data_IF_911518686691
#
_entry.id   IF_911518686691
#
_cell.length_a   1.000
_cell.length_b   1.000
_cell.length_c   1.000
_cell.angle_alpha   90.00
_cell.angle_beta   90.00
_cell.angle_gamma   90.00
#
_symmetry.space_group_name_H-M   'P 1'
#
loop_
_entity.id
_entity.type
_entity.pdbx_description
1 polymer ?
#
# COMPACT_ATOMS: atom_id res chain seq x y z
N UNK A 1 -65.17 12.12 -32.63
CA UNK A 1 -64.67 10.98 -32.65
C UNK A 1 -63.39 11.37 -31.74
N UNK A 2 -63.30 10.77 -30.59
CA UNK A 2 -62.03 11.08 -29.63
C UNK A 2 -61.77 10.26 -29.04
N UNK A 3 -60.37 10.10 -29.56
CA UNK A 3 -59.04 9.38 -28.70
C UNK A 3 -58.02 9.84 -28.95
N UNK A 4 -57.12 10.63 -27.76
CA UNK A 4 -57.08 9.90 -26.50
C UNK A 4 -55.22 9.69 -26.42
N UNK A 5 -54.79 10.20 -26.25
CA UNK A 5 -52.97 10.31 -26.10
C UNK A 5 -52.80 9.45 -25.15
N UNK A 6 -51.97 8.60 -24.42
CA UNK A 6 -51.39 8.42 -23.25
C UNK A 6 -50.11 8.34 -23.54
N UNK A 7 -49.29 9.58 -23.28
CA UNK A 7 -47.78 9.43 -23.49
C UNK A 7 -47.01 10.59 -22.59
N UNK A 8 -47.39 9.77 -20.95
CA UNK A 8 -47.12 10.00 -19.77
C UNK A 8 -46.60 9.26 -18.76
N UNK A 9 -46.28 8.27 -18.97
CA UNK A 9 -46.13 7.04 -17.64
C UNK A 9 -44.92 6.38 -17.96
N UNK A 10 -44.43 6.75 -18.90
CA UNK A 10 -43.09 5.61 -19.21
C UNK A 10 -41.60 6.82 -18.58
N UNK A 11 -41.66 7.60 -18.26
CA UNK A 11 -40.82 8.56 -17.18
C UNK A 11 -40.75 8.41 -16.32
N UNK A 12 -41.34 7.73 -15.26
CA UNK A 12 -40.67 7.73 -13.84
C UNK A 12 -40.41 6.74 -13.45
N UNK A 13 -40.10 5.48 -14.11
CA UNK A 13 -39.70 4.10 -13.45
C UNK A 13 -37.99 4.01 -13.57
N UNK A 14 -37.16 4.82 -14.41
CA UNK A 14 -35.75 5.12 -14.40
C UNK A 14 -35.12 5.71 -13.63
N UNK A 15 -35.70 6.17 -12.24
CA UNK A 15 -35.00 6.69 -10.91
C UNK A 15 -35.04 5.78 -10.24
N UNK A 16 -34.68 4.75 -10.18
CA UNK A 16 -34.81 3.89 -8.88
C UNK A 16 -33.99 3.19 -9.00
N UNK A 17 -32.58 2.95 -10.12
CA UNK A 17 -31.46 2.26 -9.97
C UNK A 17 -30.41 2.78 -9.63
N UNK A 18 -30.77 4.10 -9.06
CA UNK A 18 -29.20 4.27 -7.95
C UNK A 18 -28.82 3.45 -7.04
N UNK A 19 -27.74 2.19 -7.30
CA UNK A 19 -27.35 1.37 -6.61
C UNK A 19 -26.64 2.60 -5.28
N UNK A 20 -27.31 3.18 -4.01
CA UNK A 20 -26.84 4.01 -3.09
C UNK A 20 -25.61 3.32 -2.69
N UNK A 21 -24.46 3.72 -2.93
CA UNK A 21 -23.64 3.77 -2.18
C UNK A 21 -23.13 4.35 -1.06
N UNK A 22 -23.97 3.57 -0.03
CA UNK A 22 -23.97 3.80 0.80
C UNK A 22 -22.51 4.13 1.16
N UNK A 23 -21.72 5.13 1.60
CA UNK A 23 -20.49 5.33 1.90
C UNK A 23 -20.62 5.06 3.37
N UNK A 24 -20.42 3.83 3.59
CA UNK A 24 -19.56 2.70 4.65
C UNK A 24 -18.28 3.48 4.81
N UNK A 25 -18.35 4.34 5.94
CA UNK A 25 -17.00 5.09 6.39
C UNK A 25 -16.05 3.40 6.04
N UNK A 26 -15.15 3.25 5.88
CA UNK A 26 -14.01 2.29 6.25
C UNK A 26 -14.08 1.90 7.55
N UNK A 27 -14.77 1.39 8.26
CA UNK A 27 -14.48 0.41 9.43
C UNK A 27 -12.62 0.32 9.17
N UNK A 28 -12.01 1.49 10.15
CA UNK A 28 -10.62 1.19 10.10
C UNK A 28 -10.07 -0.45 10.15
N UNK A 29 -9.55 -0.71 9.42
CA UNK A 29 -9.42 -2.46 9.53
C UNK A 29 -8.27 -2.80 11.21
N UNK A 30 -8.84 -3.12 12.12
CA UNK A 30 -8.49 -3.57 13.43
C UNK A 30 -7.82 -4.86 13.09
N UNK A 31 -6.38 -4.28 12.30
CA UNK A 31 -5.00 -5.48 12.21
C UNK A 31 -5.30 -5.91 13.57
N UNK A 32 -5.83 -6.57 13.90
CA UNK A 32 -5.37 -7.87 15.05
C UNK A 32 -4.54 -8.14 14.70
N UNK A 33 -2.98 -8.13 15.33
CA UNK A 33 -2.13 -8.47 14.77
C UNK A 33 -1.86 -9.73 15.40
N UNK A 34 -1.50 -10.34 14.23
CA UNK A 34 -0.84 -11.84 14.13
C UNK A 34 0.65 -11.52 14.35
N UNK A 35 1.02 -10.10 14.37
CA UNK A 35 2.55 -10.29 15.06
C UNK A 35 2.69 -10.41 16.56
N UNK A 36 1.88 -10.37 17.39
CA UNK A 36 2.15 -10.28 18.63
C UNK A 36 2.47 -11.48 19.55
N UNK A 37 2.37 -12.49 18.90
CA UNK A 37 2.64 -13.89 18.90
C UNK A 37 4.11 -14.40 17.94
N UNK A 38 4.47 -13.62 17.28
CA UNK A 38 5.54 -13.87 16.27
C UNK A 38 6.74 -14.18 16.81
N UNK A 39 7.53 -15.13 16.42
CA UNK A 39 8.67 -15.11 16.97
C UNK A 39 9.75 -15.66 15.68
N UNK A 40 10.64 -14.53 15.47
CA UNK A 40 11.68 -14.90 13.93
C UNK A 40 12.01 -16.74 14.03
N UNK A 41 12.09 -17.26 12.98
CA UNK A 41 13.07 -18.43 12.52
C UNK A 41 14.40 -18.15 12.87
N UNK A 42 15.06 -19.15 13.50
CA UNK A 42 16.51 -19.39 14.26
C UNK A 42 17.29 -18.77 12.84
N UNK A 43 18.08 -18.03 12.87
CA UNK A 43 19.55 -17.35 12.11
C UNK A 43 18.40 -16.37 10.78
N UNK A 44 17.02 -16.07 11.03
CA UNK A 44 16.07 -14.88 10.50
C UNK A 44 17.00 -13.29 10.61
N UNK A 45 16.76 -12.69 10.27
CA UNK A 45 17.42 -11.00 10.30
C UNK A 45 16.58 -10.58 11.20
N UNK A 46 17.46 -9.77 12.52
CA UNK A 46 16.47 -8.85 13.66
C UNK A 46 15.12 -8.20 12.50
N UNK A 47 15.55 -7.26 11.57
CA UNK A 47 14.87 -7.11 10.75
C UNK A 47 13.48 -7.45 10.84
N UNK A 48 13.15 -9.10 10.08
CA UNK A 48 12.06 -10.02 10.93
C UNK A 48 11.19 -9.03 11.74
N UNK A 49 12.08 -9.07 13.13
CA UNK A 49 11.31 -8.73 14.08
C UNK A 49 10.07 -7.39 14.30
N UNK A 50 11.50 -6.11 13.53
CA UNK A 50 11.34 -4.59 13.59
C UNK A 50 10.20 -5.01 12.39
N UNK A 51 10.50 -5.17 11.47
CA UNK A 51 9.08 -5.09 10.38
C UNK A 51 7.71 -5.30 10.94
N UNK A 52 7.40 -6.08 11.90
CA UNK A 52 6.15 -6.21 12.61
C UNK A 52 5.71 -4.71 13.52
N UNK A 53 6.58 -3.96 14.26
CA UNK A 53 7.21 -2.71 14.93
C UNK A 53 7.07 -1.48 14.23
N UNK A 54 6.87 -1.74 12.74
CA UNK A 54 7.13 -0.92 11.94
C UNK A 54 6.08 0.29 11.58
N UNK A 55 5.55 1.36 11.74
CA UNK A 55 4.90 2.27 11.76
C UNK A 55 4.22 2.63 10.68
N UNK A 56 5.49 2.86 9.22
CA UNK A 56 5.30 3.89 8.79
C UNK A 56 4.52 3.19 7.28
N UNK A 57 4.99 1.67 7.26
CA UNK A 57 4.06 1.14 6.18
C UNK A 57 2.79 1.04 5.85
N UNK A 58 2.23 0.65 6.56
CA UNK A 58 0.72 0.81 6.52
C UNK A 58 0.50 2.38 5.85
N UNK A 59 1.21 3.60 6.26
CA UNK A 59 0.70 4.84 5.24
C UNK A 59 1.46 4.74 3.77
N UNK A 60 2.22 3.86 3.29
CA UNK A 60 2.86 3.78 1.82
C UNK A 60 1.53 3.65 1.26
N UNK A 61 0.15 2.39 0.59
CA UNK A 61 -0.92 2.44 -0.10
C UNK A 61 -1.70 3.81 -0.35
N UNK A 62 -1.91 4.33 1.23
CA UNK A 62 -2.85 5.26 0.57
C UNK A 62 -1.95 6.93 1.04
N UNK A 63 -0.44 7.04 0.78
CA UNK A 63 0.01 7.94 0.44
C UNK A 63 0.61 7.99 -0.86
N UNK A 64 0.48 6.68 -1.64
CA UNK A 64 0.95 6.76 -3.01
C UNK A 64 -1.02 7.09 -3.70
N UNK A 65 -1.23 6.69 -3.36
CA UNK A 65 -3.39 6.63 -3.80
C UNK A 65 -3.35 8.08 -3.88
N UNK A 66 -2.98 8.99 -2.93
CA UNK A 66 -2.55 10.67 -2.57
C UNK A 66 -2.02 11.07 -4.01
N UNK A 67 -0.77 10.48 -4.04
CA UNK A 67 0.18 10.96 -5.14
C UNK A 67 -0.47 11.30 -6.48
N UNK A 68 -0.81 9.89 -6.90
CA UNK A 68 -1.56 9.19 -7.95
C UNK A 68 -3.44 10.52 -8.37
N UNK A 69 -4.07 10.86 -7.47
CA UNK A 69 -4.80 11.69 -7.51
C UNK A 69 -4.88 13.11 -7.14
N UNK A 70 -3.17 13.48 -7.24
CA UNK A 70 -2.72 14.68 -7.08
C UNK A 70 -3.18 15.64 -5.70
N UNK A 71 -3.61 15.12 -4.74
CA UNK A 71 -4.41 15.37 -3.78
C UNK A 71 -3.59 15.29 -2.44
N UNK A 72 -3.25 16.31 -1.39
CA UNK A 72 -2.82 16.33 0.04
C UNK A 72 -0.83 15.86 -0.71
N UNK A 73 -0.31 16.17 -2.10
CA UNK A 73 0.97 15.68 -2.28
C UNK A 73 2.20 15.90 -1.57
N UNK A 74 1.99 16.89 -0.36
CA UNK A 74 3.03 17.42 0.59
C UNK A 74 3.08 16.18 1.50
N UNK A 75 1.83 15.81 1.92
CA UNK A 75 1.62 14.93 3.42
C UNK A 75 2.12 13.90 2.73
N UNK A 76 1.60 13.13 1.48
CA UNK A 76 1.95 12.17 0.88
C UNK A 76 3.62 11.42 0.82
N UNK A 77 4.43 12.32 0.54
CA UNK A 77 5.35 12.51 0.16
C UNK A 77 6.49 12.46 1.59
N UNK A 78 5.38 13.08 2.73
CA UNK A 78 6.48 13.01 3.90
C UNK A 78 6.05 11.84 4.26
N UNK A 79 4.98 11.36 4.53
CA UNK A 79 4.73 10.03 4.92
C UNK A 79 5.54 8.53 4.41
N UNK A 80 5.62 8.70 2.73
CA UNK A 80 6.62 7.95 2.24
C UNK A 80 8.27 8.20 2.58
N UNK A 81 8.85 9.36 2.54
CA UNK A 81 9.75 9.77 3.12
C UNK A 81 9.71 9.20 4.62
N UNK A 82 9.13 9.49 5.37
CA UNK A 82 9.16 8.80 6.72
C UNK A 82 9.20 6.77 6.17
N UNK A 83 8.36 6.45 5.81
CA UNK A 83 8.78 5.35 5.37
C UNK A 83 10.28 4.27 4.73
N UNK A 84 10.55 5.33 4.05
CA UNK A 84 11.81 4.93 3.41
C UNK A 84 12.80 5.63 4.49
N UNK A 85 12.58 6.15 5.06
CA UNK A 85 13.61 6.68 6.62
C UNK A 85 13.79 5.31 7.48
N UNK A 86 12.72 4.67 7.59
CA UNK A 86 12.00 3.72 8.54
C UNK A 86 13.02 2.26 7.77
N UNK A 87 12.48 2.24 6.58
CA UNK A 87 13.34 1.15 5.84
C UNK A 87 15.16 1.24 5.60
N UNK A 88 15.31 2.19 5.63
CA UNK A 88 16.30 2.29 5.67
C UNK A 88 17.14 2.08 7.04
N UNK A 89 16.78 2.89 7.90
CA UNK A 89 17.10 2.17 9.54
C UNK A 89 17.34 0.40 9.62
N UNK A 90 16.04 -0.23 9.50
CA UNK A 90 16.14 -1.42 9.31
C UNK A 90 16.98 -1.87 8.26
N UNK A 91 17.38 -1.94 7.17
CA UNK A 91 18.27 -2.16 6.35
C UNK A 91 19.87 -2.10 6.67
N UNK A 92 19.71 -1.06 7.46
CA UNK A 92 21.29 -0.92 8.35
C UNK A 92 21.22 -2.11 9.77
N UNK A 93 20.74 -2.95 9.82
CA UNK A 93 20.78 -3.74 10.37
C UNK A 93 20.86 -5.06 9.93
N UNK A 94 20.63 -5.31 8.30
CA UNK A 94 21.26 -6.52 7.21
C UNK A 94 22.75 -6.69 7.33
N UNK A 95 23.88 -7.81 7.83
CA UNK A 95 24.68 -7.95 7.56
C UNK A 95 25.33 -7.88 5.95
N UNK A 96 26.42 -7.59 5.66
CA UNK A 96 26.91 -7.60 4.28
C UNK A 96 27.24 -9.23 3.78
N UNK A 97 26.35 -9.54 3.06
CA UNK A 97 26.46 -11.17 2.52
C UNK A 97 25.91 -11.50 2.92
N UNK A 98 25.10 -11.57 3.94
CA UNK A 98 24.02 -12.34 4.32
C UNK A 98 22.95 -11.61 4.02
N UNK A 99 21.71 -12.50 3.48
CA UNK A 99 20.24 -12.78 2.68
C UNK A 99 20.40 -11.71 1.56
N UNK A 100 21.37 -11.80 0.57
CA UNK A 100 21.89 -11.09 -0.31
C UNK A 100 20.02 -11.00 -1.67
N UNK A 101 19.53 -11.14 -1.65
CA UNK A 101 17.79 -11.46 -2.26
C UNK A 101 17.06 -10.66 -1.36
N UNK A 102 17.01 -10.33 -0.31
CA UNK A 102 16.29 -9.85 0.67
C UNK A 102 17.02 -8.26 0.72
N UNK A 103 18.17 -8.35 1.20
CA UNK A 103 19.13 -6.88 0.88
C UNK A 103 18.70 -6.12 -0.38
N UNK A 104 18.72 -6.94 -1.70
CA UNK A 104 18.43 -6.62 -3.32
C UNK A 104 16.83 -5.69 -3.03
N UNK A 105 16.39 -6.51 -2.58
CA UNK A 105 14.66 -6.22 -2.39
C UNK A 105 14.77 -4.64 -1.70
N UNK A 106 15.30 -4.92 -0.43
CA UNK A 106 15.59 -3.60 0.47
C UNK A 106 15.39 -2.53 -0.32
N UNK A 107 17.23 -3.15 -0.98
CA UNK A 107 17.84 -1.37 -1.73
C UNK A 107 17.02 -0.77 -2.90
N UNK A 108 16.39 -1.71 -4.14
CA UNK A 108 15.21 -1.62 -5.24
C UNK A 108 14.24 -0.68 -4.08
N UNK A 109 13.54 -1.65 -3.18
CA UNK A 109 12.11 -0.37 -2.63
C UNK A 109 12.42 0.97 -2.02
N UNK A 110 13.71 1.21 -1.34
CA UNK A 110 14.46 2.29 -1.13
C UNK A 110 14.35 3.33 -2.35
N UNK A 111 14.93 2.89 -3.06
CA UNK A 111 14.91 3.66 -4.82
C UNK A 111 13.53 3.48 -5.61
N UNK A 112 12.56 2.77 -5.61
CA UNK A 112 11.45 3.15 -6.05
C UNK A 112 10.62 3.93 -5.28
N UNK A 113 10.52 3.93 -3.87
CA UNK A 113 10.15 5.02 -2.96
C UNK A 113 11.12 6.80 -3.27
N UNK A 114 12.07 6.19 -3.95
CA UNK A 114 12.99 7.62 -3.71
C UNK A 114 11.86 8.46 -5.06
N UNK A 115 12.19 7.43 -6.34
CA UNK A 115 11.60 8.09 -7.87
C UNK A 115 9.99 8.76 -7.20
N UNK A 116 9.27 8.08 -6.76
CA UNK A 116 8.05 8.95 -6.21
C UNK A 116 7.89 9.95 -5.80
N UNK A 117 8.99 10.00 -4.70
CA UNK A 117 9.54 11.49 -3.79
C UNK A 117 9.79 12.64 -4.77
N UNK A 118 10.49 11.88 -6.17
CA UNK A 118 10.79 13.67 -6.99
C UNK A 118 9.80 13.69 -7.98
N UNK A 119 9.11 15.35 -7.62
CA UNK A 119 8.03 15.38 -9.16
C UNK A 119 8.57 15.52 -10.24
N UNK A 120 7.97 15.12 -11.57
CA UNK A 120 6.63 14.66 -11.49
C UNK A 120 6.63 13.07 -11.17
N UNK A 121 5.59 12.25 -10.75
CA UNK A 121 5.55 11.35 -10.83
C UNK A 121 4.81 10.63 -11.87
N UNK A 122 5.64 9.78 -12.86
CA UNK A 122 4.83 9.10 -13.44
C UNK A 122 4.45 7.46 -13.09
N UNK A 123 3.44 6.82 -14.40
CA UNK A 123 3.42 5.85 -14.38
C UNK A 123 4.45 4.66 -14.15
N UNK A 124 5.90 4.86 -14.71
CA UNK A 124 6.76 3.83 -14.30
C UNK A 124 7.05 3.90 -13.03
N UNK A 125 7.30 5.28 -12.16
CA UNK A 125 7.81 4.96 -10.80
C UNK A 125 6.58 4.39 -10.00
N UNK A 126 5.19 4.94 -10.45
CA UNK A 126 4.18 4.25 -9.42
C UNK A 126 4.18 2.39 -9.67
N UNK A 127 4.51 2.00 -10.93
CA UNK A 127 4.61 0.68 -11.09
C UNK A 127 5.82 0.20 -10.73
N UNK A 128 7.10 0.87 -10.44
CA UNK A 128 8.07 0.35 -10.00
C UNK A 128 8.03 -0.13 -8.44
N UNK A 129 7.32 1.00 -7.87
CA UNK A 129 7.28 0.81 -6.06
C UNK A 129 6.14 -0.38 -6.32
N UNK A 130 4.76 -0.46 -6.72
CA UNK A 130 4.17 -1.33 -6.85
C UNK A 130 5.22 -2.75 -7.09
N UNK A 131 5.46 -3.06 -8.05
CA UNK A 131 6.46 -4.10 -8.17
C UNK A 131 7.48 -4.22 -6.65
N UNK A 132 8.30 -3.55 -6.11
CA UNK A 132 9.08 -3.02 -5.50
C UNK A 132 8.59 -3.61 -3.57
N UNK A 133 7.13 -3.33 -3.59
CA UNK A 133 6.20 -3.98 -2.61
C UNK A 133 6.08 -5.16 -2.79
N UNK A 134 5.87 -5.98 -3.75
CA UNK A 134 5.34 -7.34 -3.74
C UNK A 134 6.76 -7.99 -4.05
N UNK A 135 7.92 -7.68 -4.38
CA UNK A 135 9.03 -8.22 -4.29
C UNK A 135 9.39 -7.91 -2.78
N UNK A 136 9.33 -7.05 -1.96
CA UNK A 136 9.91 -7.21 -0.72
C UNK A 136 8.83 -7.75 0.35
N UNK A 137 7.74 -7.70 0.19
CA UNK A 137 6.58 -8.82 0.38
C UNK A 137 7.06 -10.55 0.38
N UNK A 138 7.33 -10.89 -0.70
CA UNK A 138 8.24 -12.05 -1.30
C UNK A 138 9.24 -12.29 -1.02
N UNK A 139 10.41 -11.56 -0.70
CA UNK A 139 11.22 -12.39 0.25
C UNK A 139 11.48 -12.13 1.98
N UNK A 140 10.60 -11.21 1.70
CA UNK A 140 10.39 -10.93 3.84
C UNK A 140 9.35 -12.43 3.81
N UNK A 141 8.28 -12.90 3.25
CA UNK A 141 7.41 -14.29 3.29
C UNK A 141 8.88 -15.04 3.85
N UNK A 142 9.50 -15.66 2.43
CA UNK A 142 10.39 -16.45 2.64
C UNK A 142 11.72 -16.31 3.57
N UNK A 143 12.40 -15.19 4.45
CA UNK A 143 13.58 -15.18 5.29
C UNK A 143 12.61 -15.41 6.31
N UNK A 144 11.37 -14.58 6.86
CA UNK A 144 10.89 -14.07 7.74
C UNK A 144 9.60 -15.47 8.40
N UNK A 145 9.83 -15.94 7.60
CA UNK A 145 8.50 -17.14 7.40
C UNK A 145 6.98 -16.65 7.59
N UNK A 146 6.62 -14.86 7.15
CA UNK A 146 5.59 -14.60 7.68
C UNK A 146 4.44 -15.40 6.92
N UNK A 147 3.39 -15.62 7.56
CA UNK A 147 2.13 -16.81 6.53
C UNK A 147 1.41 -15.31 5.90
N UNK A 148 1.32 -16.13 4.78
CA UNK A 148 0.29 -15.39 3.50
C UNK A 148 -0.47 -15.37 3.46
#
# INVERSE_FOLDING_TARGET
>A
MTAGKPALLGALALLLCLPACTAAEPAEPQTQSAASDYTPPAGAPALCADLLRAGHFADIPPAVGRLVAGVDVVDARSRLAAARGELRSLASGLLPGEWPELRTAVDEMIDAMAGVLDPPVDDADRARLLAGVDQLVAQTQTVCEFSA
#
